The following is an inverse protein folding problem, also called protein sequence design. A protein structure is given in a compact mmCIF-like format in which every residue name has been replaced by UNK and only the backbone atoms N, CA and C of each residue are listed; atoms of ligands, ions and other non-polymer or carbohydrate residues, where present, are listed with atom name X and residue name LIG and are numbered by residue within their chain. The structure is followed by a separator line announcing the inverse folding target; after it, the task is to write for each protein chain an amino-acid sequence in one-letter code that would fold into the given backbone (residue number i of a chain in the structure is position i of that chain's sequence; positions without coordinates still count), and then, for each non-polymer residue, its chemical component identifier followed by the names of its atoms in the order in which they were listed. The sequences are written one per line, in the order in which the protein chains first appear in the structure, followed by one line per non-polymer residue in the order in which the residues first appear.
data_IF_131774180000
#
_entry.id   IF_131774180000
#
_cell.length_a   1.000
_cell.length_b   1.000
_cell.length_c   1.000
_cell.angle_alpha   90.00
_cell.angle_beta   90.00
_cell.angle_gamma   90.00
#
_symmetry.space_group_name_H-M   'P 1'
#
loop_
_entity.id
_entity.type
_entity.pdbx_description
1 polymer ?
#
# COMPACT_ATOMS: atom_id res chain seq x y z
N UNK A 1 17.09 -20.99 8.26
CA UNK A 1 16.38 -21.29 6.74
C UNK A 1 15.68 -20.11 6.21
N UNK A 2 16.63 -19.75 4.81
CA UNK A 2 16.21 -18.19 4.86
C UNK A 2 14.97 -18.47 3.69
N UNK A 3 14.25 -17.13 3.86
CA UNK A 3 13.23 -17.10 3.56
C UNK A 3 12.83 -15.69 2.66
N UNK A 4 11.99 -15.70 1.58
CA UNK A 4 11.93 -14.64 0.72
C UNK A 4 10.16 -13.94 1.32
N UNK A 5 10.31 -12.96 1.12
CA UNK A 5 9.00 -11.67 1.61
C UNK A 5 8.45 -11.31 0.67
N UNK A 6 7.12 -11.25 0.28
CA UNK A 6 6.77 -11.10 -0.67
C UNK A 6 5.89 -9.36 -0.31
N UNK A 7 5.72 -8.17 -0.27
CA UNK A 7 4.83 -7.25 0.26
C UNK A 7 4.54 -6.51 -1.14
N UNK A 8 3.42 -5.94 -0.86
CA UNK A 8 2.42 -5.17 -1.67
C UNK A 8 2.12 -3.95 -0.38
N UNK A 9 2.89 -2.62 -0.40
CA UNK A 9 2.70 -1.31 0.00
C UNK A 9 1.61 -0.29 -0.52
N UNK A 10 0.55 -1.28 -0.51
CA UNK A 10 -0.59 -0.50 -1.23
C UNK A 10 -0.90 1.00 -0.80
N UNK A 11 -2.25 1.91 -1.31
CA UNK A 11 -2.65 3.08 -0.74
C UNK A 11 -3.12 2.89 0.42
N UNK A 12 -4.38 2.15 0.50
CA UNK A 12 -4.91 1.85 1.47
C UNK A 12 -4.47 1.06 3.06
N UNK A 13 -4.15 -0.12 2.51
CA UNK A 13 -3.64 -1.03 3.22
C UNK A 13 -2.33 -1.43 2.62
N UNK A 14 -1.13 -2.40 3.52
CA UNK A 14 -0.48 -3.09 3.22
C UNK A 14 -0.49 -4.32 3.62
N UNK A 15 -0.01 -5.63 2.38
CA UNK A 15 -0.32 -7.04 2.73
C UNK A 15 1.08 -7.67 2.32
N UNK A 16 1.53 -8.61 3.04
CA UNK A 16 2.29 -9.23 2.78
C UNK A 16 2.51 -11.06 2.68
N UNK A 17 3.95 -11.61 2.19
CA UNK A 17 3.71 -13.32 2.24
C UNK A 17 5.08 -13.50 2.19
N UNK A 18 5.21 -14.70 3.08
CA UNK A 18 6.43 -15.34 3.20
C UNK A 18 6.32 -16.73 2.74
N UNK A 19 7.30 -16.60 1.50
CA UNK A 19 7.88 -18.06 1.17
C UNK A 19 9.25 -18.60 1.55
N UNK A 20 9.06 -19.46 1.92
CA UNK A 20 9.47 -20.73 2.26
C UNK A 20 10.14 -21.68 1.46
N UNK A 21 11.63 -21.98 1.87
CA UNK A 21 12.53 -22.95 0.76
C UNK A 21 11.28 -24.51 0.79
N UNK A 22 10.51 -24.89 1.80
CA UNK A 22 9.87 -25.77 1.59
C UNK A 22 8.52 -25.79 0.37
N UNK A 23 8.66 -24.44 -0.25
CA UNK A 23 7.84 -24.09 -1.38
C UNK A 23 6.24 -23.94 -0.77
N UNK A 24 6.51 -23.48 0.29
CA UNK A 24 4.86 -23.02 1.08
C UNK A 24 4.71 -21.61 1.11
N UNK A 25 3.56 -20.84 0.63
CA UNK A 25 3.74 -19.26 0.57
C UNK A 25 2.30 -19.50 1.51
N UNK A 26 2.85 -18.51 2.39
CA UNK A 26 1.47 -17.97 3.41
C UNK A 26 1.41 -16.37 3.93
N UNK A 27 0.15 -15.76 3.95
CA UNK A 27 0.40 -14.53 4.19
C UNK A 27 0.79 -14.34 5.86
N UNK A 28 1.11 -13.45 5.48
CA UNK A 28 2.14 -12.75 6.86
C UNK A 28 0.62 -11.87 7.75
N UNK A 29 0.29 -11.93 9.28
CA UNK A 29 -0.62 -11.89 9.97
C UNK A 29 -0.15 -10.20 10.61
N UNK A 30 -0.13 -9.54 9.82
CA UNK A 30 -0.09 -7.83 9.88
C UNK A 30 -0.92 -6.74 10.91
N UNK A 31 -1.76 -7.15 11.30
CA UNK A 31 -3.19 -6.86 12.21
C UNK A 31 -3.54 -8.01 12.94
N UNK A 32 -3.90 -7.44 13.94
CA UNK A 32 -5.27 -8.19 14.67
C UNK A 32 -5.94 -9.33 14.42
N UNK A 33 -5.28 -9.94 14.18
CA UNK A 33 -6.30 -11.47 13.21
C UNK A 33 -6.52 -11.00 11.69
N UNK A 34 -5.73 -10.32 11.27
CA UNK A 34 -5.68 -9.69 9.45
C UNK A 34 -4.73 -9.82 8.99
N UNK A 35 -4.56 -10.31 7.94
CA UNK A 35 -3.59 -10.57 6.68
C UNK A 35 -2.99 -9.23 6.14
N UNK A 36 -3.78 -8.56 6.49
CA UNK A 36 -3.53 -6.77 5.80
C UNK A 36 -3.58 -5.74 7.12
N UNK A 37 -2.29 -4.94 6.90
CA UNK A 37 -2.56 -3.57 7.89
C UNK A 37 -3.07 -2.17 7.33
N UNK A 38 -3.47 -1.01 7.75
CA UNK A 38 -3.83 -0.17 7.31
C UNK A 38 -2.19 0.61 6.94
N UNK A 39 -2.11 1.25 5.60
CA UNK A 39 -1.05 1.84 5.12
C UNK A 39 -1.50 3.06 5.92
N UNK A 40 -1.23 3.20 7.23
CA UNK A 40 -1.50 5.04 8.40
C UNK A 40 -0.19 4.94 8.78
N UNK A 41 0.44 5.88 9.24
CA UNK A 41 1.56 6.30 9.80
C UNK A 41 0.82 7.33 10.86
N UNK A 42 1.66 7.19 12.06
CA UNK A 42 1.37 7.99 13.01
C UNK A 42 2.72 8.83 13.91
N UNK A 43 2.73 10.23 13.50
CA UNK A 43 4.40 10.87 14.51
C UNK A 43 3.66 10.85 15.81
N UNK A 44 4.40 10.13 16.78
CA UNK A 44 4.45 10.18 18.32
C UNK A 44 5.52 11.69 18.45
N UNK A 45 4.92 12.42 20.04
CA UNK A 45 5.58 13.72 20.48
C UNK A 45 6.71 13.20 20.72
N UNK A 46 7.81 12.00 20.58
CA UNK A 46 8.73 11.57 21.38
C UNK A 46 9.78 11.60 19.36
N UNK A 47 8.98 11.55 18.30
CA UNK A 47 9.69 11.27 17.30
C UNK A 47 9.50 10.23 16.58
N UNK A 48 9.05 9.23 17.45
CA UNK A 48 8.88 7.99 16.69
C UNK A 48 7.43 7.97 15.49
N UNK A 49 7.58 7.19 14.68
CA UNK A 49 6.94 6.63 13.42
C UNK A 49 6.47 5.28 14.03
N UNK A 50 4.62 5.44 13.90
CA UNK A 50 4.12 4.51 14.42
C UNK A 50 3.08 4.15 13.29
N UNK A 51 2.88 2.58 12.83
CA UNK A 51 2.23 2.05 11.60
C UNK A 51 1.06 1.46 12.04
N UNK A 52 0.36 0.98 10.83
CA UNK A 52 -0.99 0.22 11.05
C UNK A 52 -2.07 0.34 11.60
N UNK A 53 -2.40 -0.53 12.86
CA UNK A 53 -3.88 -0.64 13.63
C UNK A 53 -3.64 0.84 14.59
N UNK A 54 -2.47 0.68 15.30
CA UNK A 54 -1.75 1.64 16.02
C UNK A 54 -2.27 3.35 15.56
N UNK A 55 -1.27 3.43 14.46
CA UNK A 55 -1.74 4.36 13.61
C UNK A 55 -3.10 4.76 13.43
N UNK A 56 -3.54 4.18 13.05
CA UNK A 56 -5.57 4.57 12.59
C UNK A 56 -5.90 4.61 14.27
N UNK A 57 -5.87 3.94 14.99
CA UNK A 57 -6.16 4.63 16.37
C UNK A 57 -6.44 6.12 16.71
N UNK A 58 -5.30 6.60 16.25
CA UNK A 58 -4.48 7.70 16.89
C UNK A 58 -4.51 9.08 16.31
N UNK A 59 -5.36 8.53 14.46
CA UNK A 59 -6.15 9.50 14.02
C UNK A 59 -7.70 10.52 14.15
N UNK A 60 -7.85 9.98 15.06
CA UNK A 60 -8.94 10.24 16.37
C UNK A 60 -8.91 11.18 16.69
N UNK A 61 -7.45 11.13 17.68
CA UNK A 61 -7.42 11.85 18.50
C UNK A 61 -6.53 13.35 18.51
N UNK A 62 -5.53 12.44 17.03
CA UNK A 62 -4.14 13.81 16.60
C UNK A 62 -4.36 13.35 15.01
N UNK A 63 -5.41 14.20 14.29
CA UNK A 63 -5.49 14.16 13.45
C UNK A 63 -3.87 14.56 12.12
N UNK A 64 -3.86 15.40 13.09
CA UNK A 64 -2.84 16.76 12.20
C UNK A 64 -1.23 15.46 12.21
N UNK A 65 -1.19 14.65 13.12
CA UNK A 65 -0.03 13.79 13.17
C UNK A 65 -0.03 12.35 12.48
N UNK A 66 -0.93 12.39 11.56
CA UNK A 66 -1.59 10.86 11.06
C UNK A 66 -1.40 11.03 9.54
N UNK A 67 -0.34 10.56 8.60
CA UNK A 67 -0.18 10.32 7.54
C UNK A 67 -0.57 9.43 6.49
N UNK A 68 -1.56 9.67 5.66
CA UNK A 68 -2.47 8.80 4.66
C UNK A 68 -2.48 8.78 3.37
N UNK A 69 -2.68 7.96 2.56
CA UNK A 69 -2.70 7.84 1.25
C UNK A 69 -1.14 8.77 0.66
N UNK A 70 -0.25 8.63 1.23
CA UNK A 70 0.65 8.85 0.61
C UNK A 70 1.43 8.42 -0.44
N UNK A 71 1.17 7.11 -0.89
CA UNK A 71 1.52 5.96 -2.02
C UNK A 71 1.06 6.82 -3.32
N UNK A 72 0.17 7.85 -3.26
CA UNK A 72 -0.32 8.55 -4.05
C UNK A 72 0.51 9.95 -4.21
N UNK A 73 1.04 10.35 -3.49
CA UNK A 73 2.02 11.81 -3.11
C UNK A 73 3.57 11.24 -3.47
N UNK A 74 4.21 9.53 -4.12
CA UNK A 74 5.22 9.53 -4.61
C UNK A 74 5.83 10.16 -5.89
N UNK A 75 6.86 11.12 -5.87
CA UNK A 75 7.14 11.91 -7.22
C UNK A 75 6.43 13.60 -7.05
N UNK A 76 5.48 13.98 -5.45
CA UNK A 76 5.28 15.34 -5.04
C UNK A 76 6.06 15.51 -4.08
N UNK A 77 6.92 16.77 -4.93
CA UNK A 77 7.93 17.46 -4.19
C UNK A 77 7.44 17.76 -2.86
N UNK A 78 6.24 18.29 -3.12
CA UNK A 78 5.52 18.89 -1.70
C UNK A 78 5.24 17.92 -0.42
N UNK A 79 6.46 17.94 0.30
CA UNK A 79 5.96 16.70 1.84
C UNK A 79 5.49 16.59 2.38
N UNK A 80 4.90 15.75 2.86
CA UNK A 80 3.87 14.90 4.00
C UNK A 80 4.25 15.71 5.24
N UNK A 81 3.08 16.59 5.86
CA UNK A 81 3.06 16.69 6.92
C UNK A 81 2.53 16.44 8.03
N UNK A 82 3.67 16.15 9.52
CA UNK A 82 3.02 15.26 10.73
C UNK A 82 3.06 15.94 11.62
N UNK A 83 2.24 16.86 11.90
CA UNK A 83 2.76 17.59 13.32
C UNK A 83 3.16 19.17 12.10
N UNK A 84 4.35 19.22 13.27
CA UNK A 84 5.50 19.73 12.41
C UNK A 84 6.31 19.45 11.84
N UNK A 85 7.03 18.44 11.62
CA UNK A 85 7.50 17.58 10.62
C UNK A 85 6.88 17.11 9.04
N UNK A 86 8.25 17.08 8.62
CA UNK A 86 8.07 17.25 7.43
C UNK A 86 8.71 15.75 6.44
N UNK A 87 7.84 14.99 6.53
CA UNK A 87 8.47 13.58 5.30
C UNK A 87 7.51 13.40 3.87
N UNK A 88 8.81 12.92 3.39
CA UNK A 88 8.77 12.24 2.05
C UNK A 88 7.97 11.04 2.24
N UNK A 89 7.27 10.64 0.95
CA UNK A 89 6.19 9.51 0.55
C UNK A 89 7.23 8.44 0.54
N UNK A 90 8.14 8.43 -0.09
CA UNK A 90 9.35 7.12 -0.09
C UNK A 90 9.84 7.55 1.82
N UNK A 91 9.97 7.92 2.20
CA UNK A 91 10.21 7.53 4.20
C UNK A 91 9.10 6.93 4.66
N UNK A 92 8.12 7.55 4.26
CA UNK A 92 6.51 7.00 5.10
C UNK A 92 6.43 5.56 4.55
N UNK A 93 6.76 5.02 3.19
CA UNK A 93 6.51 4.08 2.79
C UNK A 93 7.55 3.10 3.28
N UNK A 94 8.51 3.68 3.71
CA UNK A 94 9.91 2.99 4.34
C UNK A 94 9.38 2.79 5.82
N UNK A 95 8.50 3.90 6.85
CA UNK A 95 8.20 3.64 7.73
C UNK A 95 7.31 2.37 7.81
N UNK A 96 6.57 2.03 6.91
CA UNK A 96 5.31 0.57 6.46
C UNK A 96 6.47 -0.54 6.25
N UNK A 97 7.39 -0.46 5.29
CA UNK A 97 7.87 -1.86 5.22
C UNK A 97 8.93 -2.47 6.22
N UNK A 98 9.51 -1.79 7.03
CA UNK A 98 10.12 -1.44 8.78
C UNK A 98 9.32 -2.28 9.32
N UNK A 99 8.21 -1.85 9.29
CA UNK A 99 7.24 -2.96 10.23
C UNK A 99 6.67 -3.84 9.50
N UNK A 100 6.63 -3.87 8.47
CA UNK A 100 6.48 -5.82 8.17
C UNK A 100 7.69 -6.13 8.32
N UNK A 101 8.78 -6.26 8.10
CA UNK A 101 9.95 -6.70 7.91
C UNK A 101 10.43 -7.07 9.62
N UNK A 102 10.12 -6.22 10.46
CA UNK A 102 10.28 -6.19 11.77
C UNK A 102 9.29 -7.72 12.44
N UNK A 103 7.91 -7.71 11.67
CA UNK A 103 7.46 -8.55 12.39
C UNK A 103 7.41 -9.76 11.52
N UNK A 104 7.50 -9.99 10.48
CA UNK A 104 7.94 -11.00 9.67
C UNK A 104 9.24 -11.84 10.33
N UNK A 105 10.37 -11.03 10.63
CA UNK A 105 11.64 -11.55 11.30
C UNK A 105 11.11 -11.75 12.66
N UNK A 106 10.68 -11.19 13.36
CA UNK A 106 10.08 -12.14 14.74
C UNK A 106 9.58 -13.44 14.56
N UNK A 107 8.37 -13.37 13.69
CA UNK A 107 7.86 -14.37 13.24
C UNK A 107 8.60 -15.64 12.62
N UNK A 108 9.31 -15.75 11.81
CA UNK A 108 10.71 -16.41 11.54
C UNK A 108 12.07 -16.30 11.50
N UNK A 109 11.60 -15.41 13.51
CA UNK A 109 12.96 -15.26 14.13
C UNK A 109 14.75 -14.89 13.36
N UNK A 110 14.50 -14.44 12.27
CA UNK A 110 15.38 -13.87 11.01
C UNK A 110 15.14 -13.46 10.28
N UNK A 111 15.97 -11.85 9.78
CA UNK A 111 15.57 -11.49 8.65
C UNK A 111 15.43 -12.07 7.22
N UNK A 112 14.47 -11.63 6.10
CA UNK A 112 14.14 -12.24 4.92
C UNK A 112 15.61 -12.09 4.23
N UNK A 113 16.00 -13.30 3.35
CA UNK A 113 17.60 -13.08 2.39
C UNK A 113 17.09 -12.51 1.31
N UNK A 114 15.81 -11.97 0.53
CA UNK A 114 15.21 -11.43 -0.73
C UNK A 114 13.57 -10.75 0.08
N UNK A 115 13.48 -9.83 -0.81
CA UNK A 115 12.04 -8.92 -0.87
C UNK A 115 12.00 -8.53 -1.94
N UNK A 116 10.52 -9.04 -2.30
CA UNK A 116 10.06 -8.73 -3.38
C UNK A 116 9.12 -7.20 -3.17
N UNK A 117 8.82 -6.30 -3.96
CA UNK A 117 8.35 -5.12 -3.42
C UNK A 117 6.77 -5.40 -5.27
N UNK A 118 5.69 -5.06 -4.69
CA UNK A 118 4.44 -4.41 -5.96
C UNK A 118 4.59 -2.79 -6.54
N UNK A 119 4.18 -2.94 -7.16
CA UNK A 119 4.40 -1.04 -7.63
C UNK A 119 3.16 -1.32 -9.07
N UNK A 120 2.41 -0.45 -9.40
CA UNK A 120 1.79 -0.15 -10.57
C UNK A 120 2.92 -0.24 -11.74
N UNK A 121 2.02 -1.06 -12.80
CA UNK A 121 2.56 -0.92 -14.12
C UNK A 121 2.81 0.12 -14.77
N UNK A 122 1.89 0.92 -15.02
CA UNK A 122 1.33 2.63 -15.30
C UNK A 122 2.74 3.31 -14.74
N UNK A 123 3.64 2.80 -13.76
CA UNK A 123 4.50 4.51 -12.93
C UNK A 123 5.74 4.36 -13.82
N UNK A 124 5.92 5.69 -14.39
CA UNK A 124 7.28 6.04 -15.20
C UNK A 124 8.43 5.63 -14.30
N UNK A 125 9.57 5.99 -15.06
CA UNK A 125 11.06 5.85 -14.67
C UNK A 125 10.95 6.44 -13.61
N UNK A 126 10.70 7.55 -13.45
CA UNK A 126 10.93 8.95 -11.77
C UNK A 126 10.07 8.01 -10.89
N UNK A 127 9.15 7.65 -10.73
CA UNK A 127 7.99 7.11 -9.91
C UNK A 127 8.96 5.98 -9.24
N UNK A 128 9.07 5.04 -10.13
CA UNK A 128 10.22 3.55 -10.06
C UNK A 128 11.03 3.55 -9.17
N UNK A 129 12.21 4.61 -9.74
CA UNK A 129 13.60 5.41 -9.06
C UNK A 129 13.14 5.37 -7.51
N UNK A 130 12.13 6.14 -7.40
CA UNK A 130 11.83 6.71 -5.83
C UNK A 130 11.05 5.55 -4.98
N UNK A 131 10.88 4.73 -6.10
CA UNK A 131 10.45 3.38 -4.91
C UNK A 131 11.05 2.53 -4.89
N UNK A 132 12.48 2.45 -5.44
CA UNK A 132 13.18 1.67 -5.34
C UNK A 132 14.17 2.06 -4.21
N UNK A 133 13.76 3.25 -3.58
CA UNK A 133 14.47 3.99 -2.33
C UNK A 133 14.16 3.86 -1.31
N UNK A 134 12.79 2.65 -1.30
CA UNK A 134 11.90 2.31 -0.24
C UNK A 134 12.48 1.33 0.96
N UNK A 135 13.38 0.22 0.24
CA UNK A 135 14.33 -0.48 0.76
C UNK A 135 14.91 0.10 1.83
N UNK A 136 15.90 1.45 1.47
CA UNK A 136 16.97 1.71 1.78
C UNK A 136 16.19 2.78 2.60
N UNK A 137 14.83 2.90 2.70
CA UNK A 137 14.64 4.46 3.65
C UNK A 137 13.97 3.27 4.71
N UNK A 138 13.46 2.22 5.07
CA UNK A 138 13.52 1.31 5.83
C UNK A 138 14.22 0.26 6.29
N UNK A 139 15.49 0.07 6.26
CA UNK A 139 17.07 -0.11 6.52
C UNK A 139 16.79 -1.72 6.12
N UNK A 140 16.57 -1.38 4.80
CA UNK A 140 16.92 -3.29 4.71
C UNK A 140 18.32 -3.37 3.66
N UNK A 141 18.87 -4.62 4.43
CA UNK A 141 20.01 -5.30 3.53
C UNK A 141 20.21 -5.88 2.90
N UNK A 142 19.20 -6.74 2.82
CA UNK A 142 18.44 -8.10 1.70
C UNK A 142 18.40 -7.42 0.20
N UNK A 143 18.76 -8.55 -0.48
CA UNK A 143 18.24 -8.03 -2.55
C UNK A 143 16.99 -7.77 -2.30
N UNK A 144 16.67 -7.08 -2.98
CA UNK A 144 15.46 -6.29 -3.31
C UNK A 144 14.94 -6.52 -4.93
N UNK A 145 14.18 -6.69 -5.40
CA UNK A 145 13.20 -6.83 -6.20
C UNK A 145 12.43 -6.09 -6.36
N UNK A 146 11.94 -5.22 -7.25
CA UNK A 146 10.52 -4.84 -7.47
C UNK A 146 9.69 -5.49 -9.05
N UNK A 147 8.32 -5.65 -8.82
CA UNK A 147 7.43 -6.52 -9.74
C UNK A 147 6.46 -5.77 -9.89
N UNK A 148 5.54 -5.28 -11.17
CA UNK A 148 4.12 -4.63 -11.04
C UNK A 148 3.51 -5.67 -10.20
N UNK A 149 2.25 -5.10 -10.13
CA UNK A 149 1.01 -5.04 -9.20
C UNK A 149 0.64 -6.56 -10.20
N UNK A 150 0.22 -6.44 -11.73
CA UNK A 150 -0.18 -7.34 -12.39
C UNK A 150 0.48 -8.55 -12.82
N UNK A 151 1.69 -8.40 -12.79
CA UNK A 151 2.77 -9.62 -12.80
C UNK A 151 2.45 -10.34 -11.38
N UNK A 152 2.68 -9.76 -10.34
CA UNK A 152 2.94 -10.50 -8.87
C UNK A 152 0.98 -10.73 -9.10
N UNK A 153 -0.19 -10.86 -9.43
CA UNK A 153 -1.31 -11.21 -9.51
C UNK A 153 -1.53 -12.26 -10.00
N UNK A 154 -0.41 -12.24 -11.92
CA UNK A 154 -0.61 -12.93 -12.79
C UNK A 154 0.01 -14.02 -12.34
N UNK A 155 1.00 -14.33 -11.54
CA UNK A 155 2.01 -15.21 -10.67
C UNK A 155 1.27 -15.86 -9.82
N UNK A 156 0.18 -15.40 -8.92
CA UNK A 156 -0.06 -15.96 -7.97
C UNK A 156 -1.10 -16.73 -8.63
N UNK A 157 -2.74 -15.97 -9.85
CA UNK A 157 -3.19 -17.07 -10.77
C UNK A 157 -2.39 -18.00 -11.17
N UNK A 158 -1.58 -18.24 -11.77
CA UNK A 158 -0.63 -19.15 -12.55
C UNK A 158 -0.01 -20.45 -11.45
N UNK A 159 0.31 -20.15 -10.34
CA UNK A 159 0.43 -20.87 -9.67
C UNK A 159 -0.84 -21.84 -9.31
N UNK A 160 -1.94 -21.15 -9.02
CA UNK A 160 -3.25 -21.66 -8.55
C UNK A 160 -3.74 -22.41 -9.76
N UNK A 161 -3.29 -21.98 -10.90
CA UNK A 161 -4.33 -22.21 -11.79
C UNK A 161 -3.97 -22.68 -13.66
N UNK A 162 -2.44 -22.90 -13.33
CA UNK A 162 -1.59 -22.99 -14.68
C UNK A 162 -1.81 -21.78 -15.48
N UNK A 163 -1.68 -20.83 -15.81
CA UNK A 163 -1.85 -20.45 -17.10
C UNK A 163 -1.36 -20.88 -18.40
N UNK A 164 -2.02 -21.08 -19.09
CA UNK A 164 -2.09 -21.95 -20.52
C UNK A 164 -0.81 -20.87 -21.36
N UNK A 165 0.48 -21.72 -22.18
CA UNK A 165 0.65 -21.13 -22.87
C UNK A 165 -0.08 -20.37 -23.88
N UNK A 166 0.04 -19.04 -24.53
CA UNK A 166 -0.97 -18.42 -25.49
C UNK A 166 -2.10 -18.02 -24.90
N UNK A 167 -2.41 -18.26 -23.55
CA UNK A 167 -3.58 -17.79 -23.08
C UNK A 167 -3.36 -16.19 -22.37
N UNK A 168 -4.57 -15.48 -22.52
CA UNK A 168 -4.36 -14.36 -22.50
C UNK A 168 -5.43 -14.02 -21.28
N UNK A 169 -5.63 -13.00 -20.30
CA UNK A 169 -5.92 -12.26 -19.40
C UNK A 169 -6.02 -11.05 -19.17
N UNK A 170 -6.84 -10.50 -18.49
CA UNK A 170 -7.00 -9.11 -17.94
C UNK A 170 -7.09 -9.08 -16.61
N UNK A 171 -6.24 -8.50 -16.06
CA UNK A 171 -6.29 -8.00 -15.12
C UNK A 171 -6.84 -6.29 -14.44
N UNK A 172 -7.42 -6.46 -14.02
CA UNK A 172 -8.27 -5.17 -13.23
C UNK A 172 -8.07 -4.96 -11.73
N UNK A 173 -7.05 -4.25 -11.38
CA UNK A 173 -6.38 -3.59 -10.13
C UNK A 173 -7.33 -2.73 -9.73
N UNK A 174 -8.79 -2.84 -9.20
CA UNK A 174 -9.28 -1.21 -8.33
C UNK A 174 -8.50 -1.14 -7.03
N UNK A 175 -7.88 -0.93 -6.37
CA UNK A 175 -7.56 -0.29 -4.92
C UNK A 175 -8.16 0.51 -4.54
N UNK A 176 -7.68 1.02 -3.63
CA UNK A 176 -8.32 1.94 -2.68
C UNK A 176 -7.79 3.44 -2.96
N UNK A 177 -6.68 3.53 -4.35
CA UNK A 177 -6.59 5.01 -4.67
C UNK A 177 -6.43 5.02 -6.44
N UNK A 178 -5.68 3.84 -7.07
CA UNK A 178 -5.79 3.75 -8.30
C UNK A 178 -6.27 2.49 -8.93
N UNK A 179 -6.96 2.78 -10.28
CA UNK A 179 -7.63 1.55 -10.88
C UNK A 179 -6.67 1.60 -12.03
N UNK A 180 -5.77 0.20 -12.32
CA UNK A 180 -5.07 -0.07 -13.34
C UNK A 180 -5.94 -1.25 -14.24
N UNK A 181 -5.33 -1.31 -15.33
CA UNK A 181 -5.93 -2.73 -16.32
C UNK A 181 -4.65 -3.04 -17.15
N UNK A 182 -4.31 -3.87 -17.35
CA UNK A 182 -3.15 -4.58 -17.63
C UNK A 182 -3.60 -5.69 -18.71
N UNK A 183 -3.23 -6.22 -19.69
CA UNK A 183 -3.57 -7.56 -20.74
C UNK A 183 -2.15 -8.65 -20.54
N UNK A 184 -2.12 -9.09 -20.39
CA UNK A 184 -0.57 -10.64 -20.04
C UNK A 184 -1.33 -11.75 -20.76
N UNK A 185 -0.38 -12.17 -21.13
CA UNK A 185 -0.34 -13.22 -22.11
C UNK A 185 0.63 -14.68 -21.21
N UNK A 186 0.30 -15.83 -21.03
CA UNK A 186 1.04 -16.66 -20.42
C UNK A 186 2.12 -17.36 -21.84
N UNK A 187 3.33 -17.27 -21.53
CA UNK A 187 4.45 -17.85 -22.29
C UNK A 187 5.51 -18.94 -21.36
N UNK A 188 6.06 -19.73 -22.23
CA UNK A 188 6.70 -20.75 -21.56
C UNK A 188 7.76 -20.42 -20.96
N UNK A 189 8.55 -18.86 -20.45
CA UNK A 189 9.22 -18.21 -19.84
C UNK A 189 8.37 -18.12 -18.60
N UNK A 190 7.29 -17.85 -18.48
CA UNK A 190 6.32 -16.99 -17.25
C UNK A 190 5.04 -16.29 -18.05
N UNK A 191 4.93 -15.02 -17.94
CA UNK A 191 3.98 -13.82 -18.38
C UNK A 191 4.60 -12.93 -18.94
N UNK A 192 4.00 -12.21 -20.31
CA UNK A 192 4.28 -11.06 -21.35
C UNK A 192 2.81 -10.39 -20.51
N UNK A 193 3.30 -9.01 -20.70
CA UNK A 193 2.64 -7.73 -20.45
C UNK A 193 2.17 -7.31 -21.74
N UNK A 194 1.24 -7.31 -22.80
CA UNK A 194 0.71 -7.33 -23.82
C UNK A 194 0.40 -5.51 -23.94
N UNK A 195 1.03 -4.85 -25.04
CA UNK A 195 0.44 -3.81 -25.17
C UNK A 195 1.38 -2.73 -23.86
N UNK A 196 0.11 -1.20 -23.62
CA UNK A 196 1.09 -0.31 -22.60
C UNK A 196 -0.18 -0.93 -21.39
N UNK A 197 0.31 -1.12 -20.43
CA UNK A 197 -0.41 -0.84 -18.85
C UNK A 197 -1.78 0.71 -18.62
N UNK A 198 -2.44 0.35 -18.77
CA UNK A 198 -3.29 1.81 -18.27
C UNK A 198 -4.02 2.26 -17.40
N UNK A 199 -3.69 3.10 -16.60
CA UNK A 199 -4.46 3.23 -15.59
C UNK A 199 -5.12 4.56 -15.05
N UNK A 200 -5.93 4.62 -13.76
CA UNK A 200 -6.34 5.73 -13.66
C UNK A 200 -6.02 6.08 -12.03
N UNK A 201 -5.14 7.04 -12.29
CA UNK A 201 -4.47 7.69 -11.01
C UNK A 201 -5.71 8.30 -10.23
N UNK A 202 -6.31 8.34 -9.02
CA UNK A 202 -7.53 8.94 -8.53
C UNK A 202 -8.32 8.30 -8.62
N UNK A 203 -8.84 6.74 -9.03
CA UNK A 203 -9.77 6.25 -8.78
C UNK A 203 -9.77 5.15 -8.26
N UNK A 204 -10.26 5.08 -7.27
CA UNK A 204 -10.17 4.05 -6.04
C UNK A 204 -11.21 3.78 -4.94
N UNK A 205 -11.01 2.81 -4.34
CA UNK A 205 -12.29 2.96 -3.03
C UNK A 205 -12.30 4.70 -2.67
N UNK A 206 -11.22 5.36 -2.10
CA UNK A 206 -11.49 6.59 -1.42
C UNK A 206 -12.18 7.87 -2.24
N UNK A 207 -12.16 7.55 -3.62
CA UNK A 207 -12.61 8.24 -4.65
C UNK A 207 -14.06 7.86 -4.70
N UNK A 208 -14.22 7.18 -4.37
CA UNK A 208 -15.69 6.88 -4.31
C UNK A 208 -16.29 7.09 -2.91
N UNK A 209 -15.82 6.77 -1.55
CA UNK A 209 -16.00 7.65 -0.40
C UNK A 209 -16.01 8.46 -0.65
N UNK A 210 -15.46 9.32 -1.07
CA UNK A 210 -15.43 11.08 -1.96
C UNK A 210 -16.58 11.72 -2.19
N UNK A 211 -17.63 10.60 -3.17
CA UNK A 211 -18.06 10.95 -4.10
C UNK A 211 -19.93 11.21 -3.40
N UNK A 212 -19.39 10.25 -2.61
CA UNK A 212 -20.69 9.20 -1.66
C UNK A 212 -20.88 10.41 -0.65
N UNK A 213 -19.38 10.99 -0.06
CA UNK A 213 -19.92 11.90 1.12
C UNK A 213 -20.13 13.44 0.06
N UNK A 214 -19.91 14.01 -1.06
CA UNK A 214 -19.73 15.28 -1.60
C UNK A 214 -21.54 15.29 -1.96
N UNK A 215 -22.23 13.49 -2.68
CA UNK A 215 -23.76 13.28 -2.64
C UNK A 215 -24.82 13.46 -1.42
N UNK A 216 -24.00 12.96 -0.34
CA UNK A 216 -24.43 13.12 0.84
C UNK A 216 -24.70 15.08 1.31
N UNK A 217 -23.77 14.93 1.45
CA UNK A 217 -23.02 16.45 1.43
C UNK A 217 -24.45 17.67 0.49
N UNK A 218 -24.58 17.24 -0.78
CA UNK A 218 -25.30 18.15 -1.73
C UNK A 218 -27.07 18.11 -1.02
N UNK A 219 -27.54 16.79 -0.64
CA UNK A 219 -28.39 16.75 0.29
C UNK A 219 -29.37 17.08 1.40
N UNK A 220 -27.87 17.33 2.11
CA UNK A 220 -28.23 17.94 3.53
C UNK A 220 -27.64 19.57 3.22
N UNK A 221 -27.82 20.13 1.85
CA UNK A 221 -28.01 21.37 1.70
C UNK A 221 -26.23 22.38 2.12
N UNK A 222 -25.20 21.08 1.98
CA UNK A 222 -23.88 21.34 2.88
C UNK A 222 -23.76 21.46 4.15
N UNK A 223 -24.43 21.05 5.14
CA UNK A 223 -24.17 20.81 6.72
C UNK A 223 -22.86 20.11 6.80
N UNK A 224 -22.40 19.63 5.77
CA UNK A 224 -21.05 18.57 6.33
C UNK A 224 -19.81 19.77 5.94
N UNK A 225 -19.82 20.84 5.65
CA UNK A 225 -18.55 21.50 5.04
C UNK A 225 -18.88 22.74 6.24
N UNK A 226 -19.72 22.59 7.38
CA UNK A 226 -20.00 23.75 8.44
C UNK A 226 -19.45 23.44 9.58
N UNK A 227 -19.39 21.56 9.83
CA UNK A 227 -18.36 20.96 10.21
C UNK A 227 -16.96 21.68 10.68
N UNK A 228 -17.26 21.87 11.99
CA UNK A 228 -15.82 22.16 12.75
C UNK A 228 -15.06 20.68 13.07
N UNK A 229 -14.11 20.15 12.31
CA UNK A 229 -12.92 19.62 12.50
C UNK A 229 -12.15 19.80 13.33
N UNK A 230 -12.32 20.76 14.05
CA UNK A 230 -10.73 21.13 15.11
C UNK A 230 -12.10 20.13 16.13
N UNK A 231 -13.03 20.45 16.37
CA UNK A 231 -13.69 19.28 17.74
C UNK A 231 -13.83 18.23 17.58
N UNK A 232 -13.34 17.25 18.38
CA UNK A 232 -12.78 16.06 18.45
C UNK A 232 -13.97 15.51 17.98
N UNK A 233 -15.09 15.26 18.73
CA UNK A 233 -16.42 14.31 18.69
C UNK A 233 -16.69 14.58 17.10
N UNK A 234 -16.67 16.05 16.52
CA UNK A 234 -17.43 16.36 15.04
C UNK A 234 -16.08 15.44 14.19
N UNK A 235 -15.10 15.60 14.46
CA UNK A 235 -14.02 14.69 13.43
C UNK A 235 -13.93 13.46 13.57
N UNK A 236 -14.73 13.04 14.89
CA UNK A 236 -14.62 11.42 14.70
C UNK A 236 -15.98 11.17 14.30
N UNK A 237 -17.41 12.17 14.03
CA UNK A 237 -18.43 11.46 13.59
C UNK A 237 -17.92 11.30 12.07
N UNK A 238 -17.23 12.56 11.67
CA UNK A 238 -17.28 12.65 10.08
C UNK A 238 -15.70 11.47 9.75
N UNK A 239 -15.43 11.00 10.37
CA UNK A 239 -14.42 9.79 10.13
C UNK A 239 -15.05 8.44 9.95
N UNK A 240 -16.46 8.50 10.44
CA UNK A 240 -17.05 7.55 10.63
C UNK A 240 -17.78 7.17 9.51
N UNK A 241 -18.04 8.44 8.69
CA UNK A 241 -18.88 8.24 7.66
C UNK A 241 -18.02 7.88 6.78
N UNK A 242 -16.81 7.71 6.66
CA UNK A 242 -15.85 7.21 5.80
C UNK A 242 -15.19 5.83 6.07
#
# INVERSE_FOLDING_TARGET
MTYSLGVDLGTTFVAAAIARPSGAVEMLTLSSGSVVAPAVVYLREDGVLVTGDAARRRAITAPSRVGREFKRRLGDPTPVKLGSESYSATSLLGALLSDVLRQASELEGQAPSRVVLTHPANWGPFRRGLFEDVPYSAGLVADTETVTEPEAAAAHYAASRRLQDGQVVAVYDLGGGTFDATVLRGCPQGIEILGLPEGIERLGGIDFDESILAYVNYHLDGALDEIDLTDPTAALAVSRLR
#
